data_IF_193944959337
#
_entry.id   IF_193944959337
#
_cell.length_a   1.000
_cell.length_b   1.000
_cell.length_c   1.000
_cell.angle_alpha   90.00
_cell.angle_beta   90.00
_cell.angle_gamma   90.00
#
_symmetry.space_group_name_H-M   'P 1'
#
loop_
_entity.id
_entity.type
_entity.pdbx_description
1 polymer ?
#
# COMPACT_ATOMS: atom_id res chain seq x y z
N UNK A 1 15.33 -7.14 12.21
CA UNK A 1 16.46 -6.96 10.36
C UNK A 1 15.27 -6.00 9.91
N UNK A 2 15.83 -4.93 9.41
CA UNK A 2 14.79 -3.99 9.14
C UNK A 2 14.53 -4.27 7.45
N UNK A 3 12.93 -3.78 6.91
CA UNK A 3 13.25 -4.80 5.49
C UNK A 3 14.07 -4.13 4.66
N UNK A 4 14.25 -4.73 3.32
CA UNK A 4 15.90 -4.73 2.97
C UNK A 4 15.29 -3.98 1.40
N UNK A 5 13.93 -4.03 0.65
CA UNK A 5 13.36 -3.93 -0.57
C UNK A 5 12.22 -3.22 -0.30
N UNK A 6 11.71 -2.44 -1.06
CA UNK A 6 10.25 -2.49 -1.91
C UNK A 6 10.89 -2.77 -3.08
N UNK A 7 9.17 -2.44 -3.47
CA UNK A 7 9.05 -2.91 -4.84
C UNK A 7 8.23 -1.30 -5.75
N UNK A 8 8.65 -0.52 -6.54
CA UNK A 8 8.20 0.85 -6.63
C UNK A 8 8.28 0.84 -8.37
N UNK A 9 6.79 1.44 -9.50
CA UNK A 9 6.87 1.57 -10.14
C UNK A 9 6.22 3.18 -10.43
N UNK A 10 7.42 3.78 -9.94
CA UNK A 10 7.36 5.61 -10.06
C UNK A 10 8.21 6.11 -11.09
N UNK A 11 8.13 7.28 -11.67
CA UNK A 11 8.74 7.72 -12.72
C UNK A 11 10.36 8.02 -12.60
N UNK A 12 10.78 8.30 -11.56
CA UNK A 12 12.54 7.97 -10.98
C UNK A 12 12.89 6.80 -10.45
N UNK A 13 11.39 5.83 -10.32
CA UNK A 13 12.66 4.54 -9.89
C UNK A 13 11.27 3.33 -9.88
N UNK A 14 12.42 2.03 -10.31
CA UNK A 14 11.43 1.02 -10.93
C UNK A 14 12.30 0.01 -10.65
N UNK A 15 11.03 -1.07 -10.47
CA UNK A 15 11.57 -2.26 -9.93
C UNK A 15 11.93 -2.13 -8.01
N UNK A 16 12.76 -3.12 -7.85
CA UNK A 16 12.71 -3.83 -6.41
C UNK A 16 13.96 -2.43 -5.66
N UNK A 17 13.94 -1.54 -4.99
CA UNK A 17 14.62 -0.92 -4.55
C UNK A 17 15.28 -1.30 -3.34
N UNK A 18 15.98 -0.37 -3.07
CA UNK A 18 16.55 -0.49 -1.43
C UNK A 18 15.52 0.50 0.04
N UNK A 19 15.29 -0.38 0.55
CA UNK A 19 14.23 0.65 1.81
C UNK A 19 14.89 1.85 1.65
N UNK A 20 15.50 2.61 2.12
CA UNK A 20 15.92 3.50 2.07
C UNK A 20 16.10 4.58 1.04
N UNK A 21 16.42 3.82 -0.13
CA UNK A 21 15.63 4.71 -1.56
C UNK A 21 14.27 4.96 -1.92
N UNK A 22 13.38 4.48 -1.03
CA UNK A 22 11.87 3.73 -1.43
C UNK A 22 11.71 5.19 -1.01
N UNK A 23 11.52 6.38 -1.75
CA UNK A 23 10.94 7.92 -1.52
C UNK A 23 10.35 8.18 -2.84
N UNK A 24 9.08 9.45 -2.70
CA UNK A 24 8.66 9.87 -3.65
C UNK A 24 9.08 11.04 -3.75
N UNK A 25 8.53 12.21 -4.56
CA UNK A 25 8.79 13.88 -4.19
C UNK A 25 7.50 14.68 -3.67
N UNK A 26 8.09 15.21 -2.78
CA UNK A 26 7.29 15.77 -1.70
C UNK A 26 5.89 16.32 -2.68
N UNK A 27 5.85 17.16 -4.21
CA UNK A 27 5.00 17.29 -4.70
C UNK A 27 4.52 16.31 -5.29
N UNK A 28 4.34 15.04 -5.20
CA UNK A 28 3.36 14.20 -5.71
C UNK A 28 1.93 14.30 -5.29
N UNK A 29 1.15 14.65 -6.07
CA UNK A 29 -0.52 14.54 -5.68
C UNK A 29 -0.92 14.13 -4.95
N UNK A 30 -0.77 12.86 -4.78
CA UNK A 30 -1.78 12.06 -3.83
C UNK A 30 -1.05 12.50 -2.25
N UNK A 31 0.21 13.50 -1.74
CA UNK A 31 0.26 13.90 -0.82
C UNK A 31 -0.59 14.97 -0.65
N UNK A 32 -1.12 15.81 -1.92
CA UNK A 32 -1.86 17.15 -1.09
C UNK A 32 -3.30 17.14 -1.74
N UNK A 33 -3.67 15.75 -2.45
CA UNK A 33 -5.01 15.97 -2.79
C UNK A 33 -5.55 14.38 -2.29
N UNK A 34 -4.83 13.60 -1.60
CA UNK A 34 -5.49 12.21 -1.58
C UNK A 34 -5.78 11.19 -2.75
N UNK A 35 -4.99 11.33 -3.74
CA UNK A 35 -5.34 10.69 -4.60
C UNK A 35 -4.75 9.53 -5.16
N UNK A 36 -4.87 8.59 -4.41
CA UNK A 36 -4.48 6.90 -4.20
C UNK A 36 -5.37 6.16 -3.67
N UNK A 37 -5.34 4.80 -3.76
CA UNK A 37 -6.13 4.00 -3.61
C UNK A 37 -4.90 3.02 -3.16
N UNK A 38 -5.25 1.73 -2.17
CA UNK A 38 -4.37 1.14 -1.72
C UNK A 38 -5.26 -0.50 -1.20
N UNK A 39 -4.29 -1.20 -0.65
CA UNK A 39 -4.77 -2.59 -0.22
C UNK A 39 -3.94 -2.72 0.76
N UNK A 40 -4.55 -3.91 2.03
CA UNK A 40 -4.01 -4.64 2.97
C UNK A 40 -3.96 -6.33 2.52
N UNK A 41 -3.17 -6.61 2.47
CA UNK A 41 -2.92 -8.01 2.39
C UNK A 41 -2.33 -8.53 3.28
N UNK A 42 -2.61 -10.19 3.81
CA UNK A 42 -2.46 -10.84 4.71
C UNK A 42 -1.60 -12.05 3.84
N UNK A 43 -0.35 -12.54 4.78
CA UNK A 43 0.25 -13.68 4.10
C UNK A 43 0.63 -14.61 5.35
N UNK A 44 0.28 -15.73 5.70
CA UNK A 44 0.26 -16.74 6.60
C UNK A 44 0.72 -18.04 6.56
N UNK A 45 1.78 -18.32 7.53
CA UNK A 45 2.70 -19.22 7.17
C UNK A 45 1.71 -20.49 7.58
N UNK A 46 2.29 -21.75 6.70
CA UNK A 46 1.04 -22.98 6.54
C UNK A 46 2.32 -24.22 6.51
N UNK A 47 1.96 -25.25 6.42
CA UNK A 47 2.73 -26.63 6.40
C UNK A 47 3.30 -26.67 5.21
N UNK A 48 2.51 -25.69 3.77
CA UNK A 48 3.28 -25.61 2.24
C UNK A 48 4.24 -24.17 2.52
N UNK A 49 4.49 -23.34 3.30
CA UNK A 49 5.48 -22.32 3.12
C UNK A 49 4.19 -21.35 3.08
N UNK A 50 4.56 -19.91 2.61
CA UNK A 50 3.59 -18.88 2.97
C UNK A 50 2.74 -18.83 2.00
N UNK A 51 1.47 -19.08 2.41
CA UNK A 51 0.13 -18.74 1.69
C UNK A 51 -0.42 -17.32 1.69
N UNK A 52 -0.05 -16.24 0.73
CA UNK A 52 -1.22 -15.04 0.61
C UNK A 52 -2.67 -15.20 0.60
N UNK A 53 -2.89 -14.42 1.59
CA UNK A 53 -4.32 -14.75 1.98
C UNK A 53 -5.30 -13.70 0.56
N UNK A 54 -6.19 -14.45 -0.48
CA UNK A 54 -7.05 -14.10 -1.31
C UNK A 54 -5.71 -12.96 -2.58
N UNK A 55 -4.82 -13.48 -2.57
CA UNK A 55 -4.16 -11.80 -2.94
C UNK A 55 -4.70 -11.31 -4.19
N UNK A 56 -5.28 -12.60 -5.29
CA UNK A 56 -5.54 -12.00 -6.55
C UNK A 56 -6.86 -10.80 -6.74
N UNK A 57 -7.78 -11.72 -5.64
CA UNK A 57 -9.10 -10.88 -5.40
C UNK A 57 -8.86 -9.72 -4.83
N UNK A 58 -7.82 -9.34 -3.71
CA UNK A 58 -7.13 -7.65 -3.50
C UNK A 58 -6.68 -7.22 -4.15
N UNK A 59 -6.02 -7.75 -5.35
CA UNK A 59 -5.68 -6.72 -6.68
C UNK A 59 -6.60 -6.58 -7.21
N UNK A 60 -7.27 -7.68 -7.87
CA UNK A 60 -8.38 -7.11 -8.46
C UNK A 60 -9.18 -5.71 -8.10
N UNK A 61 -9.44 -5.82 -6.42
CA UNK A 61 -10.07 -4.74 -5.52
C UNK A 61 -9.08 -3.31 -5.70
N UNK A 62 -7.71 -3.73 -6.15
CA UNK A 62 -7.00 -2.49 -5.98
C UNK A 62 -7.12 -1.63 -7.12
N UNK A 63 -6.95 -2.96 -8.68
CA UNK A 63 -7.06 -1.94 -9.98
C UNK A 63 -8.32 -1.84 -9.95
N UNK A 64 -9.51 -2.47 -9.94
CA UNK A 64 -10.71 -1.92 -9.98
C UNK A 64 -11.13 -0.22 -8.93
N UNK A 65 -10.68 -0.10 -8.00
CA UNK A 65 -10.59 1.00 -6.87
C UNK A 65 -9.47 2.14 -7.88
N UNK A 66 -8.81 1.64 -8.36
CA UNK A 66 -7.70 3.15 -8.93
C UNK A 66 -8.40 3.35 -10.49
N UNK A 67 -9.53 2.47 -10.85
CA UNK A 67 -10.40 2.97 -12.11
C UNK A 67 -11.11 3.75 -11.94
N UNK A 68 -11.75 3.82 -10.55
CA UNK A 68 -12.62 4.65 -10.68
C UNK A 68 -12.22 6.14 -10.42
N UNK A 69 -10.91 6.39 -9.52
CA UNK A 69 -10.15 7.30 -10.00
C UNK A 69 -9.27 8.03 -11.37
N UNK A 70 -9.74 7.07 -12.25
CA UNK A 70 -9.08 7.01 -13.77
C UNK A 70 -7.54 7.05 -13.53
N UNK A 71 -7.02 6.63 -12.39
CA UNK A 71 -5.65 5.49 -12.57
C UNK A 71 -5.46 4.05 -13.55
N UNK A 72 -4.97 4.51 -14.55
CA UNK A 72 -4.41 2.63 -14.97
C UNK A 72 -3.20 2.64 -14.30
N UNK A 73 -2.61 1.39 -14.75
CA UNK A 73 -1.68 0.61 -14.68
C UNK A 73 -1.72 -0.77 -15.43
N UNK A 74 -0.88 -0.81 -15.92
CA UNK A 74 -0.04 -1.87 -17.01
C UNK A 74 0.43 -3.29 -16.65
N UNK A 75 -0.42 -3.54 -15.59
CA UNK A 75 -0.11 -4.72 -14.83
C UNK A 75 -1.81 -5.23 -14.62
N UNK A 76 -1.64 -6.79 -14.20
CA UNK A 76 -3.00 -6.96 -14.03
C UNK A 76 -2.63 -8.07 -12.37
N UNK A 77 -3.81 -8.62 -11.77
CA UNK A 77 -3.45 -9.41 -10.51
C UNK A 77 -2.56 -10.14 -10.14
N UNK A 78 -2.60 -10.78 -11.57
CA UNK A 78 -1.20 -12.07 -11.61
C UNK A 78 0.59 -11.60 -11.76
N UNK A 79 0.58 -10.24 -12.37
CA UNK A 79 1.98 -9.56 -12.48
C UNK A 79 2.17 -8.54 -11.16
N UNK A 80 1.06 -8.39 -10.24
CA UNK A 80 1.01 -7.76 -8.88
C UNK A 80 1.48 -8.86 -7.64
N UNK A 81 0.92 -9.86 -7.86
CA UNK A 81 1.26 -11.22 -7.05
C UNK A 81 2.13 -12.04 -7.45
N UNK A 82 3.10 -11.81 -8.79
CA UNK A 82 4.21 -12.21 -9.15
C UNK A 82 5.46 -11.52 -8.43
N UNK A 83 4.93 -9.99 -8.84
CA UNK A 83 6.02 -8.92 -7.88
C UNK A 83 6.22 -9.28 -6.36
N UNK A 84 4.61 -9.47 -5.87
CA UNK A 84 4.73 -9.82 -4.38
C UNK A 84 5.46 -10.83 -3.89
N UNK A 85 5.37 -11.90 -4.45
CA UNK A 85 6.29 -13.07 -4.03
C UNK A 85 7.56 -12.92 -4.03
N UNK A 86 8.13 -12.55 -5.11
CA UNK A 86 9.41 -12.09 -5.57
C UNK A 86 9.87 -11.17 -4.28
N UNK A 87 9.02 -10.52 -4.24
CA UNK A 87 9.51 -9.15 -2.81
C UNK A 87 9.40 -10.01 -1.27
N UNK A 88 8.79 -10.88 -1.24
CA UNK A 88 8.47 -11.58 0.27
C UNK A 88 9.90 -12.72 0.08
N UNK A 89 10.45 -13.16 -1.50
CA UNK A 89 11.65 -14.07 -1.33
C UNK A 89 13.20 -12.73 -1.05
N UNK A 90 12.84 -11.78 -1.94
CA UNK A 90 14.20 -10.64 -1.50
C UNK A 90 14.58 -10.57 -0.34
N UNK A 91 13.22 -10.39 0.39
CA UNK A 91 12.76 -9.69 2.06
C UNK A 91 13.43 -10.99 2.65
N UNK A 92 13.16 -11.91 2.72
CA UNK A 92 13.63 -13.25 2.95
C UNK A 92 12.46 -13.45 4.17
N UNK A 93 11.39 -12.77 4.38
CA UNK A 93 10.12 -13.07 4.95
C UNK A 93 9.99 -14.20 5.73
N UNK A 94 9.73 -15.29 5.26
CA UNK A 94 9.15 -16.21 5.27
C UNK A 94 10.48 -16.89 6.88
N UNK A 95 11.64 -16.92 6.60
CA UNK A 95 12.35 -17.27 7.51
C UNK A 95 12.45 -16.27 8.95
N UNK A 96 12.36 -14.66 7.90
CA UNK A 96 12.17 -13.72 9.34
C UNK A 96 11.04 -14.29 10.34
N UNK A 97 9.82 -14.19 9.75
CA UNK A 97 8.81 -14.48 10.31
C UNK A 97 8.68 -15.96 11.39
N UNK A 98 9.56 -17.09 10.99
CA UNK A 98 9.99 -18.24 11.60
C UNK A 98 10.71 -17.88 12.84
N UNK A 99 11.96 -17.29 12.79
CA UNK A 99 12.64 -16.65 13.22
C UNK A 99 11.66 -16.01 14.29
N UNK A 100 11.29 -14.71 14.44
CA UNK A 100 10.84 -13.91 15.33
C UNK A 100 9.41 -14.46 16.17
N UNK A 101 9.05 -15.79 15.36
CA UNK A 101 7.98 -16.26 16.25
C UNK A 101 8.53 -17.55 17.40
N UNK A 102 9.85 -17.83 16.58
CA UNK A 102 10.36 -18.73 17.16
C UNK A 102 11.54 -18.37 18.61
N UNK A 103 11.76 -16.98 18.45
CA UNK A 103 12.14 -16.29 19.36
C UNK A 103 11.45 -15.47 20.96
N UNK A 104 9.86 -15.20 20.37
CA UNK A 104 8.98 -15.30 21.28
C UNK A 104 9.04 -13.62 20.73
N UNK A 105 9.65 -12.68 20.20
CA UNK A 105 9.53 -11.41 19.53
C UNK A 105 8.43 -10.98 18.71
N UNK A 106 7.33 -12.19 18.88
CA UNK A 106 6.23 -11.92 17.96
C UNK A 106 5.29 -13.10 18.24
N UNK A 107 4.06 -12.86 18.60
CA UNK A 107 3.26 -14.33 19.19
C UNK A 107 2.38 -14.58 17.68
N UNK A 108 1.46 -13.70 17.06
CA UNK A 108 0.83 -14.08 16.02
C UNK A 108 1.61 -13.08 14.74
N UNK A 109 2.72 -13.44 14.60
CA UNK A 109 3.17 -12.66 13.34
C UNK A 109 2.50 -13.38 11.85
N UNK A 110 2.47 -12.04 10.89
CA UNK A 110 1.78 -12.72 9.71
C UNK A 110 2.69 -11.92 8.37
N UNK A 111 3.14 -11.96 7.48
CA UNK A 111 3.33 -10.78 6.51
C UNK A 111 2.38 -10.00 6.08
N UNK A 112 2.35 -8.61 6.17
CA UNK A 112 1.40 -7.61 5.79
C UNK A 112 2.34 -7.17 4.25
N UNK A 113 0.99 -7.23 3.43
CA UNK A 113 1.57 -6.74 2.25
C UNK A 113 0.63 -5.19 1.73
N UNK A 114 1.32 -4.16 1.77
CA UNK A 114 0.71 -2.90 1.25
C UNK A 114 1.23 -2.74 -0.11
N UNK A 115 0.24 -3.04 -1.48
CA UNK A 115 0.45 -2.23 -2.06
C UNK A 115 -0.47 -0.78 -2.36
N UNK A 116 -0.34 -0.19 -3.10
CA UNK A 116 -0.43 1.02 -3.61
C UNK A 116 -0.76 2.13 -4.77
N UNK A 117 -1.74 2.39 -5.44
CA UNK A 117 -1.66 3.44 -6.44
C UNK A 117 -1.88 4.76 -6.83
N UNK A 118 -1.36 5.58 -6.75
CA UNK A 118 -1.79 6.92 -6.85
C UNK A 118 -1.13 8.03 -7.91
N UNK A 119 -1.86 9.05 -8.11
CA UNK A 119 -1.17 10.33 -8.85
C UNK A 119 0.24 10.50 -7.99
N UNK A 120 1.53 10.53 -8.86
CA UNK A 120 2.73 11.25 -8.80
C UNK A 120 3.10 12.23 -8.92
N UNK A 121 4.12 12.77 -9.23
CA UNK A 121 4.54 14.32 -9.66
C UNK A 121 5.51 13.97 -10.88
N UNK A 122 4.84 14.82 -11.49
CA UNK A 122 5.08 14.82 -13.57
C UNK A 122 6.67 14.37 -13.80
N UNK A 123 6.82 13.76 -14.78
CA UNK A 123 7.45 12.96 -15.11
C UNK A 123 8.30 14.02 -16.31
N UNK A 124 8.26 15.21 -16.52
CA UNK A 124 9.18 16.19 -17.06
C UNK A 124 9.45 16.92 -16.44
N UNK A 125 11.12 17.58 -16.52
CA UNK A 125 11.25 18.85 -15.29
C UNK A 125 10.75 19.50 -16.21
N UNK A 126 10.18 20.70 -15.32
CA UNK A 126 9.45 21.83 -16.33
C UNK A 126 10.47 22.56 -16.54
N UNK A 127 11.00 23.68 -17.72
CA UNK A 127 11.85 23.83 -18.40
C UNK A 127 12.00 25.67 -17.43
N UNK A 128 10.82 25.70 -16.79
CA UNK A 128 11.59 26.62 -15.75
C UNK A 128 10.62 25.91 -13.93
N UNK A 129 11.30 25.40 -13.17
CA UNK A 129 10.17 24.82 -11.83
C UNK A 129 9.69 25.96 -10.98
N UNK A 130 10.07 27.35 -11.19
CA UNK A 130 9.42 28.32 -10.37
C UNK A 130 8.28 28.80 -11.17
N UNK A 131 8.37 28.69 -12.13
CA UNK A 131 6.86 29.40 -12.81
C UNK A 131 5.77 28.22 -11.97
N UNK A 132 5.63 27.32 -12.67
CA UNK A 132 4.47 26.51 -12.36
C UNK A 132 4.54 25.12 -11.93
N UNK A 133 4.74 24.71 -10.84
CA UNK A 133 4.94 23.26 -10.26
C UNK A 133 3.57 22.07 -10.40
N UNK A 134 3.33 21.08 -11.13
CA UNK A 134 2.41 20.79 -11.53
C UNK A 134 1.39 20.26 -10.47
N UNK A 135 1.48 21.06 -9.61
CA UNK A 135 0.47 21.12 -8.07
C UNK A 135 -0.49 22.03 -8.41
N UNK A 136 -1.43 21.14 -9.20
CA UNK A 136 -3.27 21.69 -9.55
C UNK A 136 -4.25 20.64 -9.21
N UNK A 137 -5.50 20.97 -8.99
CA UNK A 137 -6.22 19.81 -8.47
C UNK A 137 -6.68 18.59 -9.51
N UNK A 138 -6.38 19.61 -10.77
CA UNK A 138 -6.28 18.44 -11.64
C UNK A 138 -5.30 17.19 -12.05
N UNK A 139 -5.86 16.31 -11.74
CA UNK A 139 -4.99 14.80 -11.93
C UNK A 139 -4.60 14.36 -13.06
N UNK A 140 -4.82 14.89 -14.25
CA UNK A 140 -4.90 14.17 -15.78
C UNK A 140 -3.41 14.65 -15.70
N UNK A 141 -2.81 15.54 -15.21
CA UNK A 141 -1.39 15.48 -15.86
C UNK A 141 -0.06 14.84 -14.96
N UNK A 142 -1.10 14.78 -13.87
CA UNK A 142 -0.16 13.62 -12.82
C UNK A 142 0.39 12.19 -13.41
N UNK A 143 1.31 11.03 -13.59
CA UNK A 143 1.04 9.86 -13.81
C UNK A 143 0.93 9.25 -12.76
N UNK A 144 0.51 7.68 -13.52
CA UNK A 144 0.04 7.05 -12.67
C UNK A 144 1.10 6.28 -11.55
N UNK A 145 1.49 6.07 -10.78
CA UNK A 145 2.02 5.55 -9.98
C UNK A 145 1.93 4.30 -8.82
N UNK A 146 2.56 3.50 -8.15
CA UNK A 146 2.32 2.29 -7.67
C UNK A 146 3.72 2.02 -6.54
N UNK A 147 3.76 1.04 -5.65
CA UNK A 147 4.29 0.43 -4.96
C UNK A 147 3.66 -0.64 -4.45
N UNK A 148 4.41 -1.47 -3.84
CA UNK A 148 4.52 -2.64 -2.83
C UNK A 148 5.55 -2.68 -1.95
N UNK A 149 4.88 -2.67 -0.62
CA UNK A 149 5.69 -2.97 0.70
C UNK A 149 5.34 -4.25 0.98
N UNK A 150 6.24 -4.95 1.62
CA UNK A 150 6.05 -6.58 2.82
C UNK A 150 6.78 -6.21 3.95
N UNK A 151 5.93 -6.48 5.14
CA UNK A 151 6.68 -6.71 6.16
C UNK A 151 6.17 -7.56 7.38
N UNK A 152 6.79 -7.67 8.47
CA UNK A 152 5.64 -8.57 9.35
C UNK A 152 5.34 -7.53 10.11
N UNK A 153 3.75 -7.65 10.56
CA UNK A 153 2.90 -7.41 11.57
C UNK A 153 2.12 -8.50 12.90
N UNK A 154 2.43 -8.22 13.37
CA UNK A 154 1.41 -8.21 14.78
C UNK A 154 0.12 -8.03 14.97
N UNK A 155 -0.49 -9.13 16.15
CA UNK A 155 -2.05 -8.88 16.26
C UNK A 155 -2.15 -6.93 16.77
N UNK A 156 -2.82 -6.55 15.91
CA UNK A 156 -3.15 -5.14 16.02
C UNK A 156 -3.59 -4.26 16.96
N UNK A 157 -4.65 -5.34 17.63
CA UNK A 157 -4.89 -4.51 18.99
C UNK A 157 -4.47 -5.01 20.31
N UNK A 158 -3.23 -6.28 19.91
CA UNK A 158 -2.65 -7.11 20.99
C UNK A 158 -3.93 -8.22 21.71
N UNK A 159 -3.59 -8.88 22.45
CA UNK A 159 -3.88 -10.12 22.81
C UNK A 159 -4.94 -9.76 23.75
N UNK A 160 -4.92 -8.53 24.74
CA UNK A 160 -5.94 -8.19 25.30
C UNK A 160 -7.24 -7.78 24.88
N UNK A 161 -7.29 -6.86 23.72
CA UNK A 161 -7.92 -7.02 22.90
C UNK A 161 -9.07 -7.65 22.33
N UNK A 162 -8.14 -8.37 21.58
CA UNK A 162 -9.05 -9.67 21.36
C UNK A 162 -9.76 -10.84 22.18
N UNK A 163 -9.81 -10.36 23.89
CA UNK A 163 -9.97 -11.35 24.95
C UNK A 163 -11.03 -10.46 25.17
N UNK A 164 -11.00 -9.23 25.60
CA UNK A 164 -11.96 -8.98 26.38
C UNK A 164 -12.77 -7.62 25.59
N UNK A 165 -12.53 -7.13 24.39
CA UNK A 165 -12.63 -5.95 23.60
C UNK A 165 -11.91 -5.12 23.37
N UNK A 166 -12.96 -3.90 22.73
CA UNK A 166 -12.29 -3.15 22.84
C UNK A 166 -12.96 -1.85 23.42
N UNK A 167 -12.20 -0.38 24.25
CA UNK A 167 -12.91 0.35 24.81
C UNK A 167 -13.36 1.68 23.25
N UNK A 168 -14.94 1.58 23.07
CA UNK A 168 -15.22 2.40 21.71
C UNK A 168 -16.04 3.98 23.09
N UNK A 169 -15.61 5.03 22.26
CA UNK A 169 -16.67 6.04 22.35
C UNK A 169 -17.66 6.12 20.88
N UNK A 170 -18.43 7.09 20.78
CA UNK A 170 -19.33 7.55 19.72
C UNK A 170 -18.75 8.86 19.45
N UNK A 171 -18.25 9.09 17.92
CA UNK A 171 -17.46 10.05 17.97
C UNK A 171 -18.65 11.65 17.00
N UNK A 172 -18.71 12.55 17.29
CA UNK A 172 -19.30 13.86 16.94
C UNK A 172 -19.24 13.83 15.61
N UNK A 173 -17.88 13.58 15.05
CA UNK A 173 -17.73 13.61 13.27
C UNK A 173 -18.82 11.96 12.86
N UNK A 174 -19.41 12.03 11.69
CA UNK A 174 -20.04 10.61 10.91
C UNK A 174 -19.69 10.59 9.61
N UNK A 175 -19.35 9.55 9.52
CA UNK A 175 -18.44 9.25 8.37
C UNK A 175 -19.28 9.46 7.08
N UNK A 176 -17.98 10.06 5.92
CA UNK A 176 -18.44 10.49 4.75
C UNK A 176 -19.69 9.73 4.02
N UNK A 177 -20.77 10.05 3.68
CA UNK A 177 -22.00 9.63 3.54
C UNK A 177 -21.45 9.16 1.42
N UNK A 178 -22.07 8.13 1.19
CA UNK A 178 -21.92 7.07 0.43
C UNK A 178 -21.79 7.72 -1.08
N UNK A 179 -22.64 9.04 -1.30
CA UNK A 179 -22.72 9.83 -2.16
C UNK A 179 -21.88 11.25 -2.78
N UNK A 180 -20.97 11.27 -1.28
CA UNK A 180 -20.23 12.61 -1.26
C UNK A 180 -18.44 11.72 -1.41
N UNK A 181 -18.29 10.49 -1.64
CA UNK A 181 -16.87 10.07 -2.14
C UNK A 181 -17.34 8.87 -2.57
N UNK A 182 -16.70 8.02 -3.24
CA UNK A 182 -16.46 6.93 -4.49
C UNK A 182 -16.74 5.70 -3.38
N UNK A 183 -17.62 5.29 -2.52
CA UNK A 183 -17.40 4.35 -1.78
C UNK A 183 -16.68 2.74 -1.66
N UNK A 184 -17.11 2.73 -3.24
CA UNK A 184 -16.50 1.44 -3.70
C UNK A 184 -14.68 1.51 -3.87
N UNK A 185 -14.16 2.38 -3.87
CA UNK A 185 -13.01 2.60 -3.94
C UNK A 185 -12.50 2.11 -3.05
N UNK A 186 -11.22 1.59 -2.40
CA UNK A 186 -10.54 1.43 -1.61
C UNK A 186 -9.31 3.00 -0.97
N UNK A 187 -9.91 3.96 -1.25
CA UNK A 187 -9.06 5.60 -1.70
C UNK A 187 -8.67 5.81 -0.67
N UNK A 188 -7.55 6.69 -0.06
CA UNK A 188 -6.82 6.89 0.86
C UNK A 188 -7.30 8.09 1.35
N UNK A 189 -8.30 8.97 0.88
CA UNK A 189 -9.26 9.93 0.93
C UNK A 189 -10.32 9.77 2.29
N UNK A 190 -10.72 8.23 2.11
CA UNK A 190 -11.44 7.75 2.92
C UNK A 190 -11.50 7.32 4.07
N UNK A 191 -9.99 7.23 4.76
CA UNK A 191 -9.31 6.96 5.64
C UNK A 191 -8.96 8.49 7.08
N UNK A 192 -9.24 9.61 6.34
CA UNK A 192 -8.92 10.64 7.09
C UNK A 192 -10.23 11.82 8.00
N UNK A 193 -11.59 10.57 7.91
CA UNK A 193 -12.06 10.98 8.50
C UNK A 193 -12.70 9.52 9.84
#
# INVERSE_FOLDING_TARGET
MAIRYIYMNTFSKKGFVPWEDATIHVLSHVIHYASGVFEGIRGYRTDKGLAIFRGKDHYTRLINSAKIYRMFVDIDENGFMEITKELIRKNDLQNVLDRVKAEGKMKNPFVYIRPAIFRGFISEEPEDPVIQPPLGVNPLKNPTEYFIAAFLWDDYLGEEAVKEGADVITSSWTRVAPNTVPAFAKGVANYAN
#
